data_IF_775598018147
#
_entry.id   IF_775598018147
#
_cell.length_a   1.000
_cell.length_b   1.000
_cell.length_c   1.000
_cell.angle_alpha   90.00
_cell.angle_beta   90.00
_cell.angle_gamma   90.00
#
_symmetry.space_group_name_H-M   'P 1'
#
loop_
_entity.id
_entity.type
_entity.pdbx_description
1 polymer ?
#
# COMPACT_ATOMS: atom_id res chain seq x y z
N UNK A 1 46.78 23.08 5.58
CA UNK A 1 45.77 22.27 4.39
C UNK A 1 45.12 22.89 3.40
N UNK A 2 45.30 22.35 2.64
CA UNK A 2 45.31 23.12 1.03
C UNK A 2 43.95 22.87 0.39
N UNK A 3 43.02 23.69 0.32
CA UNK A 3 42.30 23.81 -0.54
C UNK A 3 42.27 24.18 -2.23
N UNK A 4 42.21 23.24 -3.28
CA UNK A 4 42.11 23.11 -4.58
C UNK A 4 42.22 21.53 -5.04
N UNK A 5 41.38 21.59 -6.05
CA UNK A 5 41.33 20.86 -7.63
C UNK A 5 40.64 19.53 -7.23
N UNK A 6 38.96 19.82 -8.16
CA UNK A 6 38.47 19.00 -8.85
C UNK A 6 37.23 19.22 -9.19
N UNK A 7 36.69 19.28 -10.20
CA UNK A 7 37.49 18.83 -11.78
C UNK A 7 36.04 19.91 -13.15
N UNK A 8 37.15 20.09 -13.67
CA UNK A 8 36.28 20.81 -15.25
C UNK A 8 35.95 20.13 -15.90
N UNK A 9 34.47 20.13 -15.91
CA UNK A 9 33.61 19.68 -17.14
C UNK A 9 32.92 20.32 -17.25
N UNK A 10 32.92 21.63 -17.25
CA UNK A 10 32.28 22.34 -18.38
C UNK A 10 32.68 22.43 -20.00
N UNK A 11 32.31 22.56 -21.41
CA UNK A 11 32.45 23.06 -22.42
C UNK A 11 33.39 21.75 -23.04
N UNK A 12 32.25 20.88 -23.71
CA UNK A 12 31.96 20.32 -25.05
C UNK A 12 30.69 19.89 -25.60
N UNK A 13 29.63 20.99 -25.56
CA UNK A 13 28.32 21.03 -25.75
C UNK A 13 27.78 22.16 -26.98
N UNK A 14 29.10 22.63 -27.69
CA UNK A 14 28.87 23.61 -29.05
C UNK A 14 29.15 22.59 -30.44
N UNK A 15 27.82 22.78 -31.46
CA UNK A 15 28.14 21.80 -32.79
C UNK A 15 27.11 20.90 -32.43
N UNK A 16 26.07 20.57 -32.36
CA UNK A 16 24.86 20.16 -32.82
C UNK A 16 24.39 20.64 -33.87
N UNK A 17 24.08 19.76 -35.19
CA UNK A 17 23.78 20.58 -36.32
C UNK A 17 21.95 20.46 -36.04
N UNK A 18 21.41 21.66 -36.53
CA UNK A 18 20.05 22.03 -36.40
C UNK A 18 19.33 21.04 -37.49
N UNK A 19 19.01 20.05 -37.26
CA UNK A 19 18.14 19.57 -37.91
C UNK A 19 16.77 19.71 -37.52
N UNK A 20 16.29 20.58 -38.45
CA UNK A 20 14.48 21.17 -38.60
C UNK A 20 14.21 19.68 -38.69
N UNK A 21 13.43 19.50 -37.13
CA UNK A 21 12.70 18.62 -37.09
C UNK A 21 11.20 19.69 -37.10
N UNK A 22 10.18 19.18 -37.84
CA UNK A 22 8.64 19.90 -37.73
C UNK A 22 8.45 19.41 -36.41
N UNK A 23 7.84 20.85 -35.58
CA UNK A 23 7.15 20.33 -34.57
C UNK A 23 6.01 19.77 -34.84
N UNK A 24 5.63 18.49 -34.51
CA UNK A 24 5.15 17.21 -34.01
C UNK A 24 4.24 17.68 -33.06
N UNK A 25 3.12 18.30 -33.32
CA UNK A 25 2.14 18.98 -32.81
C UNK A 25 1.81 17.42 -31.60
N UNK A 26 1.67 17.76 -29.95
CA UNK A 26 1.98 16.11 -29.60
C UNK A 26 -0.20 16.25 -29.62
N UNK A 27 -0.13 14.85 -30.32
CA UNK A 27 -1.29 14.26 -30.53
C UNK A 27 -1.73 14.17 -29.54
N UNK A 28 -2.78 14.54 -29.07
CA UNK A 28 -3.89 14.73 -27.92
C UNK A 28 -4.10 13.86 -27.22
N UNK A 29 -3.08 13.00 -26.36
CA UNK A 29 -3.04 11.89 -25.52
C UNK A 29 -4.75 12.22 -24.62
N UNK A 30 -5.52 11.19 -25.22
CA UNK A 30 -6.68 10.74 -25.07
C UNK A 30 -6.26 10.41 -23.40
N UNK A 31 -6.83 11.02 -22.57
CA UNK A 31 -5.90 11.21 -21.09
C UNK A 31 -7.49 10.26 -20.64
N UNK A 32 -7.30 8.91 -20.84
CA UNK A 32 -7.98 8.07 -20.49
C UNK A 32 -8.52 8.04 -18.73
N UNK A 33 -9.55 8.60 -18.63
CA UNK A 33 -9.92 9.20 -17.19
C UNK A 33 -9.83 7.81 -16.18
N UNK A 34 -9.02 7.37 -15.47
CA UNK A 34 -8.74 6.29 -14.37
C UNK A 34 -10.54 6.44 -13.55
N UNK A 35 -10.71 5.21 -13.81
CA UNK A 35 -12.22 4.74 -13.28
C UNK A 35 -12.05 5.27 -12.17
N UNK A 36 -12.91 6.57 -11.35
CA UNK A 36 -12.97 7.06 -10.03
C UNK A 36 -13.85 5.74 -9.31
N UNK A 37 -13.18 4.89 -8.25
CA UNK A 37 -13.63 3.97 -7.13
C UNK A 37 -14.79 4.49 -6.29
N UNK A 38 -15.85 4.36 -5.94
CA UNK A 38 -16.64 5.02 -5.13
C UNK A 38 -16.03 5.34 -3.33
N UNK A 39 -15.89 6.73 -3.09
CA UNK A 39 -15.74 6.93 -2.16
C UNK A 39 -16.15 6.18 -0.75
N UNK A 40 -17.00 5.21 -0.98
CA UNK A 40 -17.55 4.92 0.46
C UNK A 40 -17.21 3.55 -0.13
N UNK A 41 -16.64 2.53 1.37
CA UNK A 41 -16.49 0.91 0.63
C UNK A 41 -17.78 0.16 1.05
N UNK A 42 -18.28 -0.88 0.05
CA UNK A 42 -19.62 -1.59 0.31
C UNK A 42 -19.40 -2.89 1.67
N UNK A 43 -20.49 -2.82 2.09
CA UNK A 43 -20.25 -3.89 3.43
C UNK A 43 -19.50 -5.23 3.21
N UNK A 44 -19.56 -5.90 2.15
CA UNK A 44 -19.47 -6.81 1.28
C UNK A 44 -18.25 -6.95 0.78
N UNK A 45 -17.75 -5.94 0.48
CA UNK A 45 -16.18 -5.35 -0.01
C UNK A 45 -15.19 -6.43 1.09
N UNK A 46 -14.19 -6.90 0.38
CA UNK A 46 -12.65 -7.36 0.83
C UNK A 46 -11.88 -6.13 0.78
N UNK A 47 -11.06 -5.89 1.89
CA UNK A 47 -9.80 -5.37 1.75
C UNK A 47 -8.39 -6.08 2.08
N UNK A 48 -7.42 -5.90 1.35
CA UNK A 48 -5.76 -6.63 1.79
C UNK A 48 -5.22 -6.12 2.62
N UNK A 49 -4.59 -6.61 3.88
CA UNK A 49 -3.42 -5.94 4.31
C UNK A 49 -2.22 -6.28 4.10
N UNK A 50 -1.15 -5.59 3.21
CA UNK A 50 0.09 -6.49 2.66
C UNK A 50 0.75 -6.34 3.98
N UNK A 51 1.85 -7.58 4.10
CA UNK A 51 2.16 -7.35 5.16
C UNK A 51 4.40 -8.18 4.39
N UNK A 52 4.89 -7.39 5.23
CA UNK A 52 6.33 -7.06 4.93
C UNK A 52 7.38 -7.58 5.59
N UNK A 53 7.19 -8.29 7.20
CA UNK A 53 7.83 -8.48 8.05
C UNK A 53 7.48 -9.97 8.29
N UNK A 54 8.28 -10.55 8.44
CA UNK A 54 8.33 -12.51 8.17
C UNK A 54 7.70 -12.80 10.09
N UNK A 55 7.79 -11.81 10.91
CA UNK A 55 7.62 -11.69 12.32
C UNK A 55 6.47 -11.78 12.44
N UNK A 56 5.80 -11.01 11.25
CA UNK A 56 4.03 -11.16 11.20
C UNK A 56 3.45 -12.66 10.66
N UNK A 57 4.22 -13.42 10.44
CA UNK A 57 3.82 -14.58 9.66
C UNK A 57 4.03 -15.53 10.97
N UNK A 58 2.89 -16.33 11.13
CA UNK A 58 2.91 -17.60 11.46
C UNK A 58 3.99 -18.67 10.33
N UNK A 59 4.89 -19.21 10.76
CA UNK A 59 5.63 -19.99 9.62
C UNK A 59 5.27 -21.37 10.20
N UNK A 60 4.61 -22.18 10.84
CA UNK A 60 3.85 -23.56 10.57
C UNK A 60 2.78 -23.13 9.78
N UNK A 61 1.79 -22.34 10.31
CA UNK A 61 0.39 -22.22 9.06
C UNK A 61 0.36 -21.24 8.10
N UNK A 62 1.55 -20.17 7.71
CA UNK A 62 1.46 -19.41 6.90
C UNK A 62 0.47 -18.36 7.11
N UNK A 63 -0.09 -18.05 7.88
CA UNK A 63 -1.31 -16.95 8.18
C UNK A 63 -0.57 -15.91 9.20
N UNK A 64 -1.31 -14.49 8.69
CA UNK A 64 -1.05 -13.67 9.43
C UNK A 64 -1.18 -13.32 11.12
N UNK A 65 -0.28 -13.09 11.75
CA UNK A 65 -0.24 -12.82 13.19
C UNK A 65 -1.03 -11.09 13.14
N UNK A 66 -1.73 -11.22 14.29
CA UNK A 66 -2.65 -9.75 14.71
C UNK A 66 -1.56 -8.76 15.00
N UNK A 67 -0.30 -8.82 15.54
CA UNK A 67 0.90 -8.03 14.62
C UNK A 67 0.82 -7.35 13.22
N UNK A 68 0.52 -8.35 12.49
CA UNK A 68 0.23 -7.57 10.72
C UNK A 68 -0.97 -6.54 10.33
N UNK A 69 -2.12 -6.78 11.39
CA UNK A 69 -2.75 -5.83 11.50
C UNK A 69 -2.92 -4.70 12.62
N UNK A 70 -2.15 -4.72 13.69
CA UNK A 70 -1.56 -3.26 14.79
C UNK A 70 -1.87 -2.30 13.64
N UNK A 71 -2.11 -1.60 14.05
CA UNK A 71 -2.41 0.25 13.63
C UNK A 71 -0.98 0.97 13.74
N UNK A 72 -1.06 2.16 12.96
CA UNK A 72 0.13 2.79 13.36
C UNK A 72 -0.76 4.21 13.39
N UNK A 73 0.29 5.11 14.33
CA UNK A 73 0.01 6.07 14.57
C UNK A 73 0.14 7.01 13.20
N UNK A 74 -0.66 7.55 12.41
CA UNK A 74 -0.59 8.67 11.46
C UNK A 74 -1.61 9.83 11.82
N UNK A 75 -0.75 11.26 11.69
CA UNK A 75 -1.67 12.60 11.97
C UNK A 75 -2.20 12.55 12.97
N UNK A 76 -1.57 11.65 14.47
CA UNK A 76 -2.81 11.61 15.97
C UNK A 76 -3.68 10.60 15.24
N UNK A 77 -4.09 10.16 14.43
CA UNK A 77 -5.45 8.93 14.37
C UNK A 77 -4.47 6.98 14.69
N UNK A 78 -4.82 6.44 14.75
CA UNK A 78 -4.32 5.49 14.48
C UNK A 78 -5.08 4.55 13.55
N UNK A 79 -4.46 4.32 12.66
CA UNK A 79 -4.91 3.36 11.58
C UNK A 79 -4.01 2.10 11.00
N UNK A 80 -5.01 1.34 10.53
CA UNK A 80 -4.22 0.64 9.57
C UNK A 80 -4.28 0.59 8.23
N UNK A 81 -3.52 0.84 7.49
CA UNK A 81 -3.38 1.30 5.75
C UNK A 81 -3.90 -0.32 5.03
N UNK A 82 -4.98 -0.46 4.10
CA UNK A 82 -5.36 -1.97 3.48
C UNK A 82 -5.25 -1.51 2.22
N UNK A 83 -5.68 -2.38 1.13
CA UNK A 83 -5.77 -2.33 -0.45
C UNK A 83 -6.99 -2.96 -0.51
N UNK A 84 -8.47 -2.08 -1.41
CA UNK A 84 -9.07 -2.62 -2.06
C UNK A 84 -9.01 -3.98 -2.69
N UNK A 85 -9.65 -5.06 -2.98
CA UNK A 85 -9.01 -5.76 -3.76
C UNK A 85 -10.44 -6.57 -4.23
N UNK A 86 -11.64 -6.17 -3.67
CA UNK A 86 -12.83 -6.71 -4.51
C UNK A 86 -13.00 -5.95 -5.84
N UNK A 87 -13.19 -7.23 -7.13
CA UNK A 87 -13.01 -6.62 -8.50
C UNK A 87 -11.95 -6.36 -9.12
N UNK A 88 -10.55 -6.25 -8.35
CA UNK A 88 -9.31 -6.12 -8.72
C UNK A 88 -8.65 -7.63 -9.37
N UNK A 89 -8.06 -7.27 -10.15
CA UNK A 89 -7.06 -8.41 -10.48
C UNK A 89 -5.56 -9.00 -10.06
N UNK A 90 -5.66 -10.03 -9.79
CA UNK A 90 -4.82 -10.68 -8.42
C UNK A 90 -3.66 -9.87 -8.85
N UNK A 91 -2.54 -9.62 -10.24
CA UNK A 91 -1.67 -9.44 -10.29
C UNK A 91 -1.42 -7.84 -10.38
N UNK A 92 -2.51 -7.01 -10.36
CA UNK A 92 -2.71 -5.70 -9.73
C UNK A 92 -2.25 -5.04 -8.71
N UNK A 93 -3.36 -6.13 -7.62
CA UNK A 93 -3.14 -6.07 -6.17
C UNK A 93 -1.57 -6.58 -5.58
N UNK A 94 -0.99 -7.69 -6.71
CA UNK A 94 0.25 -7.89 -5.89
C UNK A 94 1.11 -6.68 -6.68
N UNK A 95 1.03 -6.43 -7.70
CA UNK A 95 1.63 -4.35 -7.77
C UNK A 95 1.38 -3.12 -7.21
N UNK A 96 0.36 -3.07 -6.89
CA UNK A 96 0.26 -1.85 -5.66
C UNK A 96 0.83 -2.78 -4.53
N UNK A 97 1.25 -3.58 -3.82
CA UNK A 97 1.83 -4.37 -2.74
C UNK A 97 3.36 -3.20 -2.91
N UNK A 98 4.07 -3.16 -4.16
CA UNK A 98 5.33 -2.88 -4.59
C UNK A 98 5.66 -1.17 -4.21
N UNK A 99 4.10 -0.76 -5.14
CA UNK A 99 3.82 1.17 -5.20
C UNK A 99 3.63 1.61 -3.50
N UNK A 100 3.01 0.78 -2.82
CA UNK A 100 2.32 1.29 -1.05
C UNK A 100 4.02 1.05 -0.61
N UNK A 101 4.82 0.23 -0.85
CA UNK A 101 6.19 0.63 0.02
C UNK A 101 7.64 -0.16 -0.72
N UNK A 102 7.49 1.00 -1.72
CA UNK A 102 9.08 0.81 -2.14
C UNK A 102 10.17 1.14 -1.18
N UNK A 103 11.63 0.12 -1.83
CA UNK A 103 11.79 -1.19 -2.39
C UNK A 103 11.13 -2.34 -1.58
N UNK A 104 10.28 -2.42 -0.63
CA UNK A 104 9.69 -3.86 -0.03
C UNK A 104 9.22 -4.18 -0.94
N UNK A 105 8.71 -5.76 -0.90
CA UNK A 105 8.31 -6.36 -0.96
C UNK A 105 7.21 -6.94 -0.27
N UNK A 106 5.88 -7.20 -0.59
CA UNK A 106 5.40 -8.20 0.78
C UNK A 106 5.41 -9.56 0.38
N UNK A 107 5.64 -10.46 1.36
CA UNK A 107 5.85 -11.49 1.93
C UNK A 107 4.50 -12.11 2.23
N UNK A 108 3.25 -11.33 2.39
CA UNK A 108 1.84 -12.32 2.45
C UNK A 108 0.59 -11.00 2.24
N UNK A 109 -0.34 -11.36 1.59
CA UNK A 109 -1.61 -10.65 1.65
C UNK A 109 -2.67 -11.07 2.60
N UNK A 110 -3.10 -10.60 3.42
CA UNK A 110 -4.17 -10.98 4.26
C UNK A 110 -5.72 -10.12 4.18
N UNK A 111 -6.28 -11.01 3.09
CA UNK A 111 -7.71 -10.75 2.59
C UNK A 111 -8.77 -10.50 4.08
N UNK A 112 -9.71 -9.22 4.28
CA UNK A 112 -10.23 -9.77 5.74
C UNK A 112 -11.43 -8.64 4.56
N UNK A 113 -13.26 -8.95 5.38
CA UNK A 113 -13.76 -8.56 4.75
C UNK A 113 -14.22 -7.95 5.86
N UNK A 114 -15.10 -6.15 5.14
CA UNK A 114 -15.06 -5.34 5.81
C UNK A 114 -16.67 -5.56 7.19
N UNK A 115 -16.94 -6.44 7.24
CA UNK A 115 -17.99 -6.68 8.25
C UNK A 115 -16.86 -7.18 9.17
N UNK A 116 -16.09 -7.57 9.11
CA UNK A 116 -15.18 -8.27 9.99
C UNK A 116 -14.62 -7.17 10.81
N UNK A 117 -14.38 -5.87 10.13
CA UNK A 117 -13.99 -4.41 10.89
C UNK A 117 -14.86 -4.14 11.80
N UNK A 118 -16.03 -4.39 10.96
CA UNK A 118 -17.49 -3.49 11.77
C UNK A 118 -17.36 -4.36 13.16
N UNK A 119 -17.77 -5.68 13.18
CA UNK A 119 -17.59 -6.50 14.33
C UNK A 119 -16.55 -6.23 15.20
N UNK A 120 -15.36 -6.13 14.41
CA UNK A 120 -14.54 -5.35 15.66
C UNK A 120 -14.21 -3.77 16.40
N UNK A 121 -15.88 -3.10 15.93
CA UNK A 121 -16.21 -1.66 16.11
C UNK A 121 -15.29 -1.01 15.59
N UNK A 122 -14.61 -1.19 14.76
CA UNK A 122 -13.64 -0.45 13.77
C UNK A 122 -14.58 0.22 12.24
N UNK A 123 -13.67 1.28 11.77
CA UNK A 123 -14.69 1.69 10.43
C UNK A 123 -13.47 1.33 9.28
N UNK A 124 -13.76 1.40 7.51
CA UNK A 124 -12.95 1.26 6.68
C UNK A 124 -13.67 2.26 5.74
N UNK A 125 -12.29 3.23 5.29
CA UNK A 125 -12.77 4.73 5.02
C UNK A 125 -11.51 4.18 3.06
N UNK A 126 -12.31 4.69 2.17
CA UNK A 126 -11.32 5.36 1.47
C UNK A 126 -10.02 6.12 0.91
N UNK A 127 -8.93 5.99 1.22
CA UNK A 127 -7.68 7.03 1.00
C UNK A 127 -6.97 6.58 -0.22
N UNK A 128 -7.69 7.24 -1.01
CA UNK A 128 -6.61 7.04 -2.26
C UNK A 128 -5.71 7.93 -2.36
N UNK A 129 -4.10 7.42 -2.85
CA UNK A 129 -2.99 7.92 -2.68
C UNK A 129 -2.76 8.32 -3.89
N UNK A 130 -1.84 9.19 -4.39
CA UNK A 130 -1.02 9.41 -6.14
C UNK A 130 -0.71 7.88 -6.23
N UNK A 131 -0.96 7.28 -7.14
CA UNK A 131 -0.58 5.83 -8.03
C UNK A 131 -1.06 4.96 -7.33
N UNK A 132 -2.11 5.04 -6.37
CA UNK A 132 -2.36 3.90 -5.69
C UNK A 132 -4.47 4.26 -5.25
N UNK A 133 -5.14 4.43 -6.17
CA UNK A 133 -6.48 5.19 -6.11
C UNK A 133 -7.47 4.08 -5.08
N UNK A 134 -6.44 2.32 -5.11
CA UNK A 134 -6.70 1.04 -4.81
C UNK A 134 -6.85 1.40 -2.75
N UNK A 135 -6.11 2.17 -2.42
CA UNK A 135 -6.11 2.87 -1.19
C UNK A 135 -6.91 2.81 -0.29
N UNK A 136 -6.62 1.88 1.36
CA UNK A 136 -8.32 2.88 1.91
C UNK A 136 -7.18 2.01 3.06
N UNK A 137 -8.07 2.79 4.44
CA UNK A 137 -7.63 2.64 6.00
C UNK A 137 -8.90 1.90 7.17
N UNK A 138 -8.32 1.67 7.66
CA UNK A 138 -9.37 0.64 8.99
C UNK A 138 -8.77 1.91 10.29
N UNK A 139 -9.78 2.34 10.48
CA UNK A 139 -9.77 3.97 11.50
C UNK A 139 -10.78 3.22 12.64
N UNK A 140 -10.61 4.09 13.74
CA UNK A 140 -11.64 3.82 14.79
C UNK A 140 -10.62 2.81 15.85
N UNK A 141 -9.77 2.42 16.28
CA UNK A 141 -8.88 2.05 16.93
C UNK A 141 -9.10 2.68 18.47
N UNK A 142 -9.66 1.55 19.40
CA UNK A 142 -9.34 2.76 20.65
C UNK A 142 -7.89 3.00 20.77
N UNK A 143 -7.93 3.91 21.67
CA UNK A 143 -6.79 4.93 21.93
C UNK A 143 -5.81 4.37 22.92
N UNK A 144 -4.40 4.17 23.04
CA UNK A 144 -3.47 3.66 24.10
C UNK A 144 -3.54 4.17 25.44
N UNK A 145 -4.31 3.86 26.22
CA UNK A 145 -4.15 4.41 27.80
C UNK A 145 -3.51 3.91 28.75
N UNK A 146 -2.22 4.65 29.17
CA UNK A 146 -1.65 4.28 30.29
C UNK A 146 -0.74 3.05 29.95
N UNK A 147 -0.19 3.27 28.50
CA UNK A 147 0.34 1.96 27.78
C UNK A 147 -0.18 0.29 27.18
N UNK A 148 -1.95 0.71 27.89
CA UNK A 148 -2.88 -0.32 27.66
C UNK A 148 -2.71 -0.96 25.96
N UNK A 149 -2.22 -1.75 24.99
CA UNK A 149 -2.82 -2.08 23.96
C UNK A 149 -3.67 -3.23 23.86
N UNK A 150 -4.48 -3.64 24.96
CA UNK A 150 -5.02 -5.30 24.76
C UNK A 150 -6.47 -4.51 24.01
N UNK A 151 -7.00 -3.10 23.90
CA UNK A 151 -8.03 -3.46 23.27
C UNK A 151 -7.72 -3.52 21.88
N UNK A 152 -6.77 -2.77 21.33
CA UNK A 152 -6.20 -2.71 19.92
C UNK A 152 -5.83 -4.01 19.51
N UNK A 153 -5.38 -4.90 20.44
CA UNK A 153 -4.42 -6.62 20.30
C UNK A 153 -5.64 -7.42 19.92
N UNK A 154 -7.23 -7.05 20.47
CA UNK A 154 -7.95 -7.51 20.48
C UNK A 154 -8.40 -7.52 19.00
N UNK A 155 -9.11 -6.17 18.95
CA UNK A 155 -9.70 -5.82 17.74
C UNK A 155 -8.35 -6.51 16.37
N UNK A 156 -7.33 -6.54 16.10
CA UNK A 156 -6.56 -6.98 15.36
C UNK A 156 -6.91 -8.22 15.43
N UNK A 157 -6.77 -9.24 16.76
CA UNK A 157 -6.55 -10.48 16.61
C UNK A 157 -8.01 -11.17 15.58
N UNK A 158 -9.12 -10.16 16.06
CA UNK A 158 -10.58 -10.66 15.21
C UNK A 158 -9.94 -10.34 13.90
N UNK A 159 -9.25 -9.75 13.48
CA UNK A 159 -9.00 -9.18 12.08
C UNK A 159 -7.93 -10.14 11.37
N UNK A 160 -7.46 -10.96 11.97
CA UNK A 160 -5.99 -11.68 11.89
C UNK A 160 -6.32 -13.15 11.09
N UNK A 161 -7.44 -13.41 12.84
CA UNK A 161 -8.39 -14.84 13.18
C UNK A 161 -9.09 -14.83 11.79
N UNK A 162 -9.79 -13.90 11.24
CA UNK A 162 -10.59 -13.72 10.30
C UNK A 162 -9.94 -13.55 8.45
N UNK A 163 -9.04 -13.10 8.60
CA UNK A 163 -8.07 -13.04 7.27
C UNK A 163 -7.74 -14.37 6.10
N UNK A 164 -8.06 -14.34 5.19
CA UNK A 164 -7.18 -15.30 4.16
C UNK A 164 -5.52 -15.15 3.42
N UNK A 165 -4.74 -15.66 4.47
CA UNK A 165 -3.14 -15.26 3.80
C UNK A 165 -3.20 -15.83 2.57
N UNK A 166 -2.80 -15.10 2.04
CA UNK A 166 -2.12 -15.21 0.37
C UNK A 166 -0.48 -15.22 0.26
N UNK A 167 0.18 -16.01 -0.08
CA UNK A 167 1.15 -15.95 -0.25
C UNK A 167 1.76 -14.75 -1.75
N UNK A 168 2.81 -14.38 -2.14
CA UNK A 168 3.09 -13.83 -3.52
C UNK A 168 3.18 -14.88 -4.58
N UNK A 169 2.80 -14.25 -5.82
CA UNK A 169 3.35 -15.52 -6.76
C UNK A 169 5.26 -15.81 -6.82
N UNK A 170 5.23 -16.95 -6.87
CA UNK A 170 6.46 -17.64 -6.99
C UNK A 170 7.13 -16.92 -8.21
N UNK A 171 7.88 -15.98 -8.76
CA UNK A 171 8.47 -15.94 -9.70
C UNK A 171 9.33 -17.21 -10.18
N UNK A 172 8.98 -17.79 -11.27
CA UNK A 172 9.94 -19.10 -11.75
C UNK A 172 10.76 -17.91 -12.37
N UNK A 173 12.24 -18.83 -11.48
CA UNK A 173 13.50 -18.64 -11.75
C UNK A 173 13.82 -19.01 -12.91
#
# INVERSE_FOLDING_TARGET
>A
MELKLLMTRFLNRLLRPLNSSTPEQPEPQLELAEPLLPAALGADEYVARFVFSERHIDKKFRNVKWQGFMPMLYEGNFETSVCRNTGIQESRVWELSRVCRHPMQALARADVGIVVAHEALLMAQAAPQPNYAEHAVILGWPPITNDDKSPQMMAATLLATSAQTISPPQLLS
#
